data_IF_144432385752
#
_entry.id   IF_144432385752
#
_cell.length_a   1.000
_cell.length_b   1.000
_cell.length_c   1.000
_cell.angle_alpha   90.00
_cell.angle_beta   90.00
_cell.angle_gamma   90.00
#
_symmetry.space_group_name_H-M   'P 1'
#
loop_
_entity.id
_entity.type
_entity.pdbx_description
1 polymer ?
#
# COMPACT_ATOMS: atom_id res chain seq x y z
N UNK A 1 -26.12 -15.40 -57.12
CA UNK A 1 -25.01 -15.06 -56.75
C UNK A 1 -25.01 -13.50 -55.86
N UNK A 2 -25.24 -14.18 -54.80
CA UNK A 2 -25.32 -12.98 -53.35
C UNK A 2 -24.29 -13.37 -52.53
N UNK A 3 -23.15 -12.22 -52.69
CA UNK A 3 -21.92 -11.78 -51.60
C UNK A 3 -21.63 -12.31 -50.45
N UNK A 4 -21.30 -13.25 -49.87
CA UNK A 4 -21.08 -13.46 -48.27
C UNK A 4 -19.99 -12.27 -47.91
N UNK A 5 -20.60 -11.59 -47.06
CA UNK A 5 -19.89 -10.12 -46.53
C UNK A 5 -19.03 -10.92 -45.59
N UNK A 6 -18.07 -11.35 -45.32
CA UNK A 6 -17.62 -12.19 -44.00
C UNK A 6 -16.50 -11.18 -43.23
N UNK A 7 -16.97 -10.38 -42.72
CA UNK A 7 -16.51 -9.49 -41.79
C UNK A 7 -15.44 -10.13 -41.02
N UNK A 8 -13.95 -10.22 -41.28
CA UNK A 8 -12.54 -10.41 -40.75
C UNK A 8 -12.71 -9.25 -39.18
N UNK A 9 -13.07 -9.99 -38.15
CA UNK A 9 -12.95 -9.40 -36.95
C UNK A 9 -11.50 -9.80 -36.88
N UNK A 10 -10.49 -8.51 -37.32
CA UNK A 10 -9.41 -8.16 -36.77
C UNK A 10 -8.72 -8.45 -35.35
N UNK A 11 -8.60 -9.39 -34.68
CA UNK A 11 -8.41 -10.05 -33.52
C UNK A 11 -7.33 -8.93 -32.86
N UNK A 12 -7.32 -8.00 -32.55
CA UNK A 12 -6.51 -7.24 -32.36
C UNK A 12 -5.64 -7.48 -30.58
N UNK A 13 -4.58 -8.31 -31.52
CA UNK A 13 -3.45 -8.78 -30.82
C UNK A 13 -3.00 -7.46 -30.15
N UNK A 14 -2.56 -6.99 -29.02
CA UNK A 14 -1.96 -6.13 -27.97
C UNK A 14 -0.64 -7.10 -27.95
N UNK A 15 0.33 -6.55 -28.47
CA UNK A 15 1.46 -7.48 -27.75
C UNK A 15 1.62 -8.05 -26.17
N UNK A 16 1.54 -9.51 -26.14
CA UNK A 16 1.37 -10.01 -24.66
C UNK A 16 2.49 -9.41 -24.20
N UNK A 17 3.37 -8.55 -24.47
CA UNK A 17 4.72 -7.75 -23.35
C UNK A 17 4.36 -6.59 -23.12
N UNK A 18 3.07 -5.71 -23.73
CA UNK A 18 2.75 -4.38 -22.72
C UNK A 18 1.88 -5.28 -21.51
N UNK A 19 1.09 -6.17 -22.06
CA UNK A 19 0.26 -6.83 -20.33
C UNK A 19 1.27 -7.25 -19.44
N UNK A 20 2.30 -8.08 -20.11
CA UNK A 20 2.87 -8.25 -18.93
C UNK A 20 4.00 -7.62 -17.91
N UNK A 21 4.44 -6.18 -18.94
CA UNK A 21 5.03 -4.84 -18.37
C UNK A 21 3.77 -4.19 -17.40
N UNK A 22 2.71 -4.41 -17.91
CA UNK A 22 1.57 -3.40 -16.97
C UNK A 22 0.96 -4.18 -15.76
N UNK A 23 1.09 -5.53 -15.67
CA UNK A 23 0.93 -6.59 -14.76
C UNK A 23 2.29 -6.30 -13.86
N UNK A 24 3.53 -6.52 -14.00
CA UNK A 24 4.56 -5.82 -13.80
C UNK A 24 4.75 -5.09 -12.59
N UNK A 25 4.07 -3.82 -13.37
CA UNK A 25 4.22 -2.38 -12.67
C UNK A 25 2.92 -2.25 -11.69
N UNK A 26 1.97 -2.99 -12.20
CA UNK A 26 1.07 -3.55 -11.03
C UNK A 26 1.48 -3.98 -10.19
N UNK A 27 1.98 -5.09 -9.32
CA UNK A 27 3.16 -5.75 -8.95
C UNK A 27 3.73 -4.85 -8.11
N UNK A 28 4.79 -4.43 -8.46
CA UNK A 28 5.58 -3.25 -8.12
C UNK A 28 4.88 -2.41 -7.45
N UNK A 29 3.97 -1.70 -7.74
CA UNK A 29 3.18 -0.48 -6.95
C UNK A 29 2.57 -1.32 -5.63
N UNK A 30 2.19 -2.55 -5.84
CA UNK A 30 1.48 -3.42 -4.79
C UNK A 30 2.30 -3.24 -3.78
N UNK A 31 3.33 -3.86 -3.81
CA UNK A 31 4.44 -3.90 -2.90
C UNK A 31 5.02 -3.08 -2.33
N UNK A 32 4.95 -1.47 -3.01
CA UNK A 32 5.53 -0.06 -2.46
C UNK A 32 4.21 0.27 -1.54
N UNK A 33 3.23 0.25 -1.85
CA UNK A 33 1.84 0.00 -1.34
C UNK A 33 1.92 -0.39 0.44
N UNK A 34 2.15 -1.61 0.12
CA UNK A 34 2.28 -2.51 1.14
C UNK A 34 2.99 -2.40 2.31
N UNK A 35 4.58 -1.70 1.70
CA UNK A 35 5.55 -1.33 3.16
C UNK A 35 5.50 -0.08 3.08
N UNK A 36 5.13 0.66 3.06
CA UNK A 36 4.48 2.15 3.11
C UNK A 36 3.28 1.72 4.22
N UNK A 37 2.45 1.07 4.10
CA UNK A 37 1.65 0.70 5.21
C UNK A 37 2.56 -0.07 6.07
N UNK A 38 3.31 -1.16 6.08
CA UNK A 38 3.91 -1.63 7.19
C UNK A 38 4.78 -0.49 8.05
N UNK A 39 5.08 0.23 7.61
CA UNK A 39 6.37 1.27 7.89
C UNK A 39 5.06 2.07 9.25
N UNK A 40 4.10 2.79 8.51
CA UNK A 40 2.93 3.46 8.83
C UNK A 40 2.60 2.71 10.79
N UNK A 41 1.82 1.43 10.26
CA UNK A 41 2.10 0.72 11.46
C UNK A 41 3.05 0.59 12.76
N UNK A 42 4.50 0.26 11.95
CA UNK A 42 5.67 -0.04 12.66
C UNK A 42 6.11 1.37 14.20
N UNK A 43 5.35 2.59 12.95
CA UNK A 43 5.48 4.04 13.62
C UNK A 43 4.61 4.21 14.63
N UNK A 44 3.08 3.95 14.80
CA UNK A 44 2.45 3.51 15.77
C UNK A 44 2.77 2.33 16.77
N UNK A 45 2.90 1.92 16.56
CA UNK A 45 3.31 0.61 18.01
C UNK A 45 4.71 1.13 18.00
N UNK A 46 6.02 1.69 17.44
CA UNK A 46 6.60 2.09 18.36
C UNK A 46 5.88 3.44 19.27
N UNK A 47 5.33 4.11 18.68
CA UNK A 47 4.38 5.24 19.84
C UNK A 47 3.62 4.48 21.09
N UNK A 48 2.88 3.43 20.38
CA UNK A 48 2.01 2.98 21.76
C UNK A 48 2.90 2.43 23.06
N UNK A 49 3.86 1.81 22.37
CA UNK A 49 4.67 0.87 23.11
C UNK A 49 5.93 1.82 24.25
N UNK A 50 5.75 3.06 23.75
CA UNK A 50 6.54 3.94 24.57
C UNK A 50 5.73 4.80 25.68
N UNK A 51 4.18 4.63 25.38
CA UNK A 51 3.37 5.31 26.59
C UNK A 51 3.49 3.94 27.67
N UNK A 52 3.38 3.06 26.71
CA UNK A 52 2.85 1.96 27.66
C UNK A 52 4.70 1.80 28.77
N UNK A 53 5.37 2.14 28.01
CA UNK A 53 6.55 1.86 28.98
C UNK A 53 6.99 2.96 30.04
N UNK A 54 6.05 4.15 29.69
CA UNK A 54 6.11 5.81 30.81
C UNK A 54 4.92 5.14 31.52
N UNK A 55 4.03 3.83 31.29
CA UNK A 55 2.98 3.89 32.32
C UNK A 55 3.12 3.71 33.74
N UNK A 56 2.84 5.00 34.58
CA UNK A 56 2.87 4.56 35.91
C UNK A 56 1.50 4.42 36.47
N UNK A 57 0.97 3.28 37.39
CA UNK A 57 -0.39 3.43 37.65
C UNK A 57 -0.61 3.91 39.04
N UNK A 58 0.40 4.93 39.38
CA UNK A 58 0.23 5.56 41.43
C UNK A 58 0.17 7.05 40.60
N UNK A 59 1.02 7.41 39.20
CA UNK A 59 0.51 8.46 38.44
C UNK A 59 -0.25 8.86 37.70
N UNK A 60 -1.15 9.73 37.77
CA UNK A 60 -2.23 9.43 36.85
C UNK A 60 -1.89 10.62 35.53
N UNK A 61 -0.79 11.49 35.55
CA UNK A 61 -0.49 12.12 34.11
C UNK A 61 0.86 11.21 33.53
N UNK A 62 1.09 9.84 33.98
CA UNK A 62 2.35 9.08 33.32
C UNK A 62 2.10 8.81 31.81
N UNK A 63 0.79 9.30 31.49
CA UNK A 63 0.01 8.82 29.84
C UNK A 63 0.68 10.36 28.95
N UNK A 64 0.41 11.61 29.74
CA UNK A 64 0.81 12.82 29.25
C UNK A 64 1.30 13.16 27.87
N UNK A 65 0.90 12.99 27.27
CA UNK A 65 1.71 13.34 25.64
C UNK A 65 2.47 14.51 25.06
N UNK A 66 3.23 15.04 25.92
CA UNK A 66 3.97 16.25 25.92
C UNK A 66 5.43 16.16 25.22
N UNK A 67 6.25 14.76 25.12
CA UNK A 67 7.07 14.48 24.83
C UNK A 67 7.24 14.31 22.90
N UNK A 68 5.62 13.74 22.52
CA UNK A 68 5.27 12.71 21.00
C UNK A 68 5.26 14.08 19.98
N UNK A 69 5.74 15.43 20.30
CA UNK A 69 6.00 16.76 18.92
C UNK A 69 7.19 16.11 18.44
N UNK A 70 8.15 15.31 18.87
CA UNK A 70 9.21 15.98 17.73
C UNK A 70 9.72 14.86 17.20
N UNK A 71 8.96 13.81 17.49
CA UNK A 71 9.39 12.26 16.33
C UNK A 71 7.97 11.73 15.10
N UNK A 72 6.99 12.77 14.81
CA UNK A 72 6.75 13.28 13.34
C UNK A 72 6.72 13.96 12.20
#
# INVERSE_FOLDING_TARGET
MTEETKKEVKKSTKPASNELVEKHNQMVQFIKNTVSGIDTDLKRIKLVLNKLAKFDPSNTKSLDDKEISDTI
#
